data_IF_923337948623
#
_entry.id   IF_923337948623
#
_cell.length_a   1.000
_cell.length_b   1.000
_cell.length_c   1.000
_cell.angle_alpha   90.00
_cell.angle_beta   90.00
_cell.angle_gamma   90.00
#
_symmetry.space_group_name_H-M   'P 1'
#
loop_
_entity.id
_entity.type
_entity.pdbx_description
1 polymer ?
#
# COMPACT_ATOMS: atom_id res chain seq x y z
N UNK A 1 12.72 11.92 -1.33
CA UNK A 1 11.44 11.03 -2.37
C UNK A 1 10.41 12.09 -2.14
N UNK A 2 9.87 12.22 -3.36
CA UNK A 2 8.85 12.71 -3.93
C UNK A 2 7.56 11.85 -4.47
N UNK A 3 6.41 11.90 -3.85
CA UNK A 3 5.63 10.57 -3.85
C UNK A 3 4.36 10.91 -3.10
N UNK A 4 3.34 10.17 -3.10
CA UNK A 4 2.24 10.45 -2.41
C UNK A 4 2.11 10.02 -0.81
N UNK A 5 3.84 9.95 0.08
CA UNK A 5 3.41 10.05 1.31
C UNK A 5 5.04 10.89 1.97
N UNK A 6 5.02 11.32 2.73
CA UNK A 6 6.16 12.02 3.65
C UNK A 6 6.46 10.67 4.44
N UNK A 7 8.03 10.74 4.99
CA UNK A 7 8.44 9.65 5.63
C UNK A 7 8.13 9.39 6.94
N UNK A 8 7.08 10.80 7.65
CA UNK A 8 7.10 10.59 9.32
C UNK A 8 5.74 9.82 8.58
N UNK A 9 5.47 10.12 7.92
CA UNK A 9 3.35 9.60 7.19
C UNK A 9 3.96 7.42 7.54
N UNK A 10 4.64 7.64 6.65
CA UNK A 10 5.02 5.72 6.64
C UNK A 10 5.46 5.26 7.93
N UNK A 11 6.43 6.00 8.61
CA UNK A 11 6.75 5.39 9.84
C UNK A 11 5.90 5.52 10.89
N UNK A 12 4.59 6.13 11.06
CA UNK A 12 3.29 5.97 11.67
C UNK A 12 2.51 4.84 11.19
N UNK A 13 2.65 4.78 9.81
CA UNK A 13 1.60 3.52 9.37
C UNK A 13 2.00 2.14 10.07
N UNK A 14 3.35 2.19 9.73
CA UNK A 14 4.50 0.96 10.22
C UNK A 14 4.31 0.80 11.56
N UNK A 15 4.43 1.62 12.23
CA UNK A 15 4.16 1.74 13.96
C UNK A 15 2.55 1.39 14.15
N UNK A 16 1.51 1.51 13.57
CA UNK A 16 0.26 1.34 13.92
C UNK A 16 0.04 0.24 13.38
N UNK A 17 0.55 -0.64 12.23
CA UNK A 17 0.94 -1.97 11.84
C UNK A 17 1.71 -2.87 13.21
N UNK A 18 2.59 -2.25 13.54
CA UNK A 18 3.12 -3.50 14.22
C UNK A 18 2.44 -3.46 15.25
N UNK A 19 1.80 -2.36 16.11
CA UNK A 19 1.28 -2.08 17.40
C UNK A 19 -0.25 -2.90 17.19
N UNK A 20 -1.07 -2.96 16.35
CA UNK A 20 -2.27 -3.66 15.72
C UNK A 20 -2.56 -3.82 14.32
N UNK A 21 -2.33 -5.49 13.94
CA UNK A 21 -2.15 -5.49 12.84
C UNK A 21 -3.23 -6.01 11.67
N UNK A 22 -4.39 -6.16 13.12
CA UNK A 22 -5.91 -6.60 12.39
C UNK A 22 -6.21 -4.98 12.18
N UNK A 23 -6.29 -4.01 13.16
CA UNK A 23 -7.01 -3.09 13.52
C UNK A 23 -6.42 -2.10 11.83
N UNK A 24 -5.36 -2.58 11.64
CA UNK A 24 -4.41 -1.57 11.04
C UNK A 24 -4.88 -2.42 9.53
N UNK A 25 -5.12 -3.36 9.05
CA UNK A 25 -5.42 -3.96 7.92
C UNK A 25 -6.95 -3.55 7.84
N UNK A 26 -7.79 -3.43 8.76
CA UNK A 26 -8.66 -3.04 8.52
C UNK A 26 -9.19 -1.25 7.74
N UNK A 27 -8.44 -0.55 8.15
CA UNK A 27 -8.28 0.54 8.13
C UNK A 27 -7.78 1.24 6.85
N UNK A 28 -6.54 0.54 6.37
CA UNK A 28 -5.85 0.64 5.28
C UNK A 28 -6.84 -0.23 4.11
N UNK A 29 -7.45 -1.55 4.37
CA UNK A 29 -8.14 -2.01 3.20
C UNK A 29 -9.49 -0.96 2.76
N UNK A 30 -9.87 -0.54 3.91
CA UNK A 30 -11.18 0.91 3.32
C UNK A 30 -10.27 2.06 2.38
N UNK A 31 -8.69 2.44 2.97
CA UNK A 31 -8.00 3.62 2.37
C UNK A 31 -7.43 3.31 0.78
N UNK A 32 -7.39 1.72 0.37
CA UNK A 32 -6.78 1.11 -0.53
C UNK A 32 -8.24 1.43 -1.79
N UNK A 33 -9.75 0.76 -0.95
CA UNK A 33 -10.51 0.36 -1.69
C UNK A 33 -11.56 1.88 -2.58
N UNK A 34 -11.27 2.68 -1.52
CA UNK A 34 -12.00 3.63 -1.48
C UNK A 34 -13.20 3.62 -0.61
N UNK A 35 -13.46 5.37 -0.53
CA UNK A 35 -14.77 5.38 1.04
C UNK A 35 -16.06 4.87 -0.06
N UNK A 36 -16.27 4.82 -1.20
CA UNK A 36 -17.22 4.65 -2.22
C UNK A 36 -17.52 3.57 -3.03
N UNK A 37 -16.38 2.63 -2.26
CA UNK A 37 -16.80 0.96 -2.89
C UNK A 37 -18.04 0.57 -2.17
N UNK A 38 -17.92 -0.93 -2.62
CA UNK A 38 -18.64 -1.59 -1.69
C UNK A 38 -17.92 -2.35 -0.12
N UNK A 39 -18.79 -2.51 0.65
CA UNK A 39 -18.10 -2.77 1.48
C UNK A 39 -18.12 -3.49 2.19
N UNK A 40 -17.96 -4.93 0.88
CA UNK A 40 -17.62 -6.39 0.64
C UNK A 40 -16.04 -6.76 -0.05
N UNK A 41 -15.77 -5.60 -0.64
CA UNK A 41 -14.69 -5.76 -1.11
C UNK A 41 -13.29 -5.09 -0.08
N UNK A 42 -13.65 -4.28 0.85
CA UNK A 42 -12.47 -3.83 1.82
C UNK A 42 -12.72 -5.41 2.79
N UNK A 43 -13.62 -5.50 3.17
CA UNK A 43 -13.78 -6.82 3.69
C UNK A 43 -13.20 -8.23 3.39
N UNK A 44 -13.31 -8.27 2.33
CA UNK A 44 -12.70 -9.69 1.37
C UNK A 44 -11.28 -8.93 1.58
N UNK A 45 -10.70 -8.30 1.36
CA UNK A 45 -8.66 -7.21 1.34
C UNK A 45 -8.57 -7.82 2.65
N UNK A 46 -9.47 -7.21 3.72
CA UNK A 46 -9.04 -7.73 5.40
C UNK A 46 -8.82 -9.34 5.73
N UNK A 47 -9.65 -9.71 5.16
CA UNK A 47 -9.75 -11.53 4.94
C UNK A 47 -8.46 -11.88 4.43
N UNK A 48 -8.22 -11.83 3.38
CA UNK A 48 -6.85 -11.93 2.41
C UNK A 48 -5.81 -11.44 3.55
N UNK A 49 -5.77 -10.26 3.74
CA UNK A 49 -4.21 -9.85 4.44
C UNK A 49 -4.29 -10.49 5.76
N UNK A 50 -5.22 -10.68 6.43
CA UNK A 50 -5.11 -11.36 8.16
C UNK A 50 -5.14 -13.00 7.88
N UNK A 51 -4.82 -13.70 6.72
CA UNK A 51 -4.07 -15.07 6.51
C UNK A 51 -2.86 -15.30 6.24
N UNK A 52 -2.04 -13.86 5.84
CA UNK A 52 -0.55 -13.95 6.19
C UNK A 52 -0.02 -13.89 7.75
N UNK A 53 1.06 -14.30 7.88
CA UNK A 53 1.52 -14.28 9.04
C UNK A 53 1.79 -12.57 9.55
N UNK A 54 1.37 -11.98 10.15
CA UNK A 54 1.83 -10.54 10.62
C UNK A 54 3.49 -10.14 10.69
N UNK A 55 4.11 -10.70 10.91
CA UNK A 55 5.32 -10.34 10.85
C UNK A 55 6.13 -10.80 9.77
N UNK A 56 5.75 -11.53 8.55
CA UNK A 56 5.81 -11.58 7.51
C UNK A 56 5.33 -10.46 6.43
N UNK A 57 3.97 -9.79 7.06
CA UNK A 57 3.40 -9.03 6.02
C UNK A 57 3.78 -7.73 6.63
N UNK A 58 3.99 -7.32 7.85
CA UNK A 58 4.70 -6.26 8.01
C UNK A 58 6.33 -5.91 7.55
N UNK A 59 7.14 -6.93 7.47
CA UNK A 59 8.15 -6.73 6.33
C UNK A 59 8.03 -6.55 5.05
N UNK A 60 6.64 -7.14 4.48
CA UNK A 60 6.69 -6.92 2.92
C UNK A 60 6.14 -5.59 2.85
N UNK A 61 4.95 -4.93 3.80
CA UNK A 61 4.48 -3.71 3.83
C UNK A 61 5.76 -2.77 3.97
N UNK A 62 6.16 -2.82 4.78
CA UNK A 62 7.92 -2.31 5.03
C UNK A 62 8.93 -1.83 3.53
N UNK A 63 9.08 -3.13 3.20
CA UNK A 63 9.82 -3.03 1.46
C UNK A 63 8.92 -2.31 0.52
N UNK A 64 7.26 -2.33 0.90
CA UNK A 64 6.64 -1.79 -0.41
C UNK A 64 6.52 -0.49 -0.49
N UNK A 65 6.80 0.14 1.02
CA UNK A 65 6.62 1.57 0.75
C UNK A 65 8.17 1.91 1.14
N UNK A 66 9.33 1.31 1.45
CA UNK A 66 10.45 1.94 1.58
C UNK A 66 11.60 1.81 0.25
N UNK A 67 11.25 1.00 0.05
CA UNK A 67 11.51 -0.10 -1.81
C UNK A 67 11.53 1.35 -2.79
N UNK A 68 13.07 1.44 -2.99
CA UNK A 68 13.46 2.51 -4.38
C UNK A 68 13.56 1.43 -5.68
N UNK A 69 12.31 1.60 -6.26
CA UNK A 69 12.54 0.83 -7.76
C UNK A 69 12.81 1.91 -8.80
N UNK A 70 13.31 2.63 -8.75
CA UNK A 70 13.22 3.63 -9.67
C UNK A 70 14.54 3.47 -10.76
N UNK A 71 15.78 3.68 -10.32
CA UNK A 71 16.64 2.95 -11.05
C UNK A 71 16.69 1.67 -12.09
N UNK A 72 15.81 0.94 -11.37
CA UNK A 72 15.24 -0.75 -12.16
C UNK A 72 14.07 -0.52 -13.49
N UNK A 73 14.25 0.83 -13.49
CA UNK A 73 12.61 0.90 -14.47
C UNK A 73 13.31 1.04 -15.90
N UNK A 74 14.70 1.68 -15.60
CA UNK A 74 15.26 1.92 -17.36
C UNK A 74 15.88 0.64 -17.75
N UNK A 75 15.74 -0.26 -17.24
CA UNK A 75 16.40 -1.70 -17.34
C UNK A 75 15.29 -2.90 -17.64
N UNK A 76 13.82 -1.74 -17.75
CA UNK A 76 12.96 -2.74 -18.42
C UNK A 76 12.57 -2.58 -19.76
N UNK A 77 12.61 -3.80 -20.46
CA UNK A 77 12.72 -4.72 -22.01
C UNK A 77 11.38 -4.34 -22.15
N UNK A 78 10.63 -5.03 -21.59
CA UNK A 78 9.26 -5.71 -22.04
C UNK A 78 8.32 -4.14 -21.84
N UNK A 79 7.22 -4.46 -22.88
CA UNK A 79 6.15 -3.23 -23.67
C UNK A 79 5.40 -3.58 -22.44
N UNK A 80 5.26 -2.13 -21.25
CA UNK A 80 4.46 -2.01 -19.73
C UNK A 80 3.36 -1.15 -20.15
N UNK A 81 2.30 -1.07 -20.53
CA UNK A 81 0.84 -0.72 -20.40
C UNK A 81 0.82 0.06 -18.29
N UNK A 82 1.00 1.07 -18.36
CA UNK A 82 0.55 1.94 -17.01
C UNK A 82 -0.90 2.09 -16.97
N UNK A 83 -1.63 1.47 -16.13
CA UNK A 83 -2.98 2.63 -15.81
C UNK A 83 -2.90 2.68 -14.37
N UNK A 84 -3.21 3.93 -14.47
CA UNK A 84 -3.23 5.23 -13.12
C UNK A 84 -4.68 5.35 -12.89
N UNK A 85 -5.34 4.95 -11.88
CA UNK A 85 -6.40 5.80 -10.65
C UNK A 85 -6.34 6.78 -10.65
N UNK A 86 -7.32 8.04 -10.95
CA UNK A 86 -7.20 9.49 -10.70
C UNK A 86 -7.29 9.49 -9.42
N UNK A 87 -8.13 8.75 -8.42
CA UNK A 87 -8.65 9.15 -7.11
C UNK A 87 -7.04 7.74 -5.84
N UNK A 88 -6.49 8.07 -5.83
CA UNK A 88 -5.60 7.10 -5.21
C UNK A 88 -4.11 8.21 -4.24
N UNK A 89 -4.46 7.91 -3.25
CA UNK A 89 -4.17 8.68 -1.83
C UNK A 89 -2.22 8.06 -2.17
N UNK A 90 -2.06 6.74 -2.63
CA UNK A 90 -0.82 6.29 -2.55
C UNK A 90 -0.41 6.52 -3.62
N UNK A 91 -0.62 6.70 -5.15
CA UNK A 91 -0.30 7.30 -6.37
C UNK A 91 -0.56 8.38 -6.88
N UNK A 92 -0.02 9.54 -6.49
CA UNK A 92 -0.68 10.95 -7.62
C UNK A 92 -0.24 10.57 -8.47
N UNK A 93 -0.97 11.21 -9.41
CA UNK A 93 -0.42 11.49 -10.72
C UNK A 93 0.66 12.05 -10.99
N UNK A 94 1.13 13.22 -10.17
CA UNK A 94 2.28 13.75 -10.90
C UNK A 94 3.63 13.09 -10.65
N UNK A 95 3.79 11.79 -9.99
CA UNK A 95 4.85 11.07 -9.64
C UNK A 95 4.64 9.45 -10.52
#
# INVERSE_FOLDING_TARGET
YYGGFERADLEQVLTAMRANYVQWATTFATMLVGQHAAPALSQELVACATQVDPALAAQLVEQAFLGDFRPQLAQLQVPTLVLQCHDDPAVPEEV
#
